data_IF_343557843226
#
_entry.id   IF_343557843226
#
_cell.length_a   1.000
_cell.length_b   1.000
_cell.length_c   1.000
_cell.angle_alpha   90.00
_cell.angle_beta   90.00
_cell.angle_gamma   90.00
#
_symmetry.space_group_name_H-M   'P 1'
#
loop_
_entity.id
_entity.type
_entity.pdbx_description
1 polymer ?
#
# COMPACT_ATOMS: atom_id res chain seq x y z
N UNK A 1 7.56 12.91 8.38
CA UNK A 1 8.49 13.03 7.39
C UNK A 1 7.66 11.67 7.15
N UNK A 2 7.92 11.38 5.44
CA UNK A 2 7.65 10.21 4.31
C UNK A 2 8.13 10.21 3.63
N UNK A 3 8.63 8.30 2.85
CA UNK A 3 9.26 8.43 1.80
C UNK A 3 8.20 7.63 0.51
N UNK A 4 6.89 8.11 0.45
CA UNK A 4 6.24 7.70 -0.62
C UNK A 4 7.07 7.97 -2.25
N UNK A 5 7.30 9.29 -1.68
CA UNK A 5 8.47 9.46 -2.93
C UNK A 5 9.44 8.60 -3.46
N UNK A 6 10.09 8.24 -2.81
CA UNK A 6 11.63 7.86 -2.44
C UNK A 6 11.27 5.89 -2.94
N UNK A 7 10.13 5.02 -2.83
CA UNK A 7 9.36 4.30 -2.86
C UNK A 7 8.55 4.35 -4.06
N UNK A 8 8.17 5.29 -5.06
CA UNK A 8 7.74 5.35 -6.16
C UNK A 8 8.88 5.65 -6.97
N UNK A 9 10.06 5.96 -6.85
CA UNK A 9 11.05 6.29 -7.75
C UNK A 9 11.51 4.83 -8.04
N UNK A 10 11.54 3.89 -6.69
CA UNK A 10 11.70 2.41 -7.38
C UNK A 10 11.03 1.63 -7.85
N UNK A 11 9.84 2.08 -8.26
CA UNK A 11 8.38 1.25 -9.01
C UNK A 11 9.22 1.09 -10.50
N UNK A 12 9.87 1.68 -11.17
CA UNK A 12 10.13 1.50 -12.65
C UNK A 12 11.04 0.81 -12.82
N UNK A 13 12.68 0.76 -11.95
CA UNK A 13 13.51 0.19 -11.88
C UNK A 13 12.85 -1.44 -11.49
N UNK A 14 12.09 -1.74 -10.64
CA UNK A 14 11.41 -3.20 -10.22
C UNK A 14 10.54 -3.25 -11.44
N UNK A 15 9.84 -2.69 -12.13
CA UNK A 15 8.92 -2.70 -13.11
C UNK A 15 8.04 -3.34 -12.74
N UNK A 16 7.37 -2.33 -11.71
CA UNK A 16 6.17 -2.31 -10.87
C UNK A 16 5.57 -0.80 -11.42
N UNK A 17 3.76 -1.34 -11.13
CA UNK A 17 3.12 -0.13 -11.62
C UNK A 17 2.37 0.33 -10.08
N UNK A 18 2.64 -0.50 -8.86
CA UNK A 18 2.65 -0.18 -7.57
C UNK A 18 2.70 -1.05 -6.67
N UNK A 19 3.16 -0.50 -5.43
CA UNK A 19 3.49 -1.67 -4.20
C UNK A 19 2.46 -0.93 -3.46
N UNK A 20 2.50 -2.65 -2.72
CA UNK A 20 1.13 -2.29 -1.19
C UNK A 20 2.16 -3.25 -0.33
N UNK A 21 1.76 -2.04 0.59
CA UNK A 21 2.56 -2.16 2.12
C UNK A 21 1.73 -2.58 3.14
N UNK A 22 1.78 -3.42 3.65
CA UNK A 22 1.00 -4.02 4.89
C UNK A 22 1.57 -4.08 6.06
N UNK A 23 2.95 -4.57 5.62
CA UNK A 23 3.90 -4.76 7.19
C UNK A 23 3.98 -3.32 7.68
N UNK A 24 3.49 -3.30 9.35
CA UNK A 24 3.61 -2.05 9.78
C UNK A 24 4.77 -0.84 10.00
N UNK A 25 6.53 -1.59 9.98
CA UNK A 25 7.24 -1.10 9.82
C UNK A 25 7.43 -0.32 8.86
N UNK A 26 7.04 -0.96 7.31
CA UNK A 26 6.98 -0.53 6.39
C UNK A 26 6.16 0.26 6.10
N UNK A 27 4.80 0.39 6.14
CA UNK A 27 4.05 1.37 6.12
C UNK A 27 4.16 2.88 6.85
N UNK A 28 4.96 2.31 7.87
CA UNK A 28 5.55 3.80 8.65
C UNK A 28 6.88 4.30 8.04
N UNK A 29 7.59 3.29 7.41
CA UNK A 29 8.50 4.46 6.80
C UNK A 29 8.09 4.75 5.42
N UNK A 30 6.93 4.44 4.52
CA UNK A 30 6.33 5.27 3.71
C UNK A 30 5.61 6.12 3.94
N UNK A 31 4.74 5.91 5.34
CA UNK A 31 3.72 7.08 5.69
C UNK A 31 4.36 8.08 6.49
N UNK A 32 5.01 7.80 7.21
CA UNK A 32 5.55 8.56 8.59
C UNK A 32 4.52 8.43 9.27
N UNK A 33 3.42 7.70 9.67
CA UNK A 33 2.52 7.49 10.68
C UNK A 33 2.35 5.99 10.61
N UNK A 34 2.20 5.72 12.46
CA UNK A 34 1.83 4.46 13.09
C UNK A 34 0.21 4.18 12.76
N UNK A 35 0.10 3.11 12.77
CA UNK A 35 -1.10 2.34 13.08
C UNK A 35 -0.66 0.66 13.36
N UNK A 36 -1.46 0.42 14.30
CA UNK A 36 -1.11 -1.31 15.11
C UNK A 36 -1.00 -2.49 14.04
N UNK A 37 -0.35 -3.25 13.66
CA UNK A 37 -0.73 -4.01 13.34
C UNK A 37 -1.08 -4.24 11.86
N UNK A 38 -2.62 -4.93 11.60
CA UNK A 38 -3.15 -5.03 10.10
C UNK A 38 -3.96 -3.94 10.46
N UNK A 39 -4.18 -3.01 11.01
CA UNK A 39 -5.12 -1.43 11.42
C UNK A 39 -4.87 -0.67 9.97
N UNK A 40 -4.42 -1.18 9.07
CA UNK A 40 -4.10 -0.40 7.39
C UNK A 40 -2.81 -1.33 6.59
N UNK A 41 -3.01 0.09 5.93
CA UNK A 41 -2.07 -0.50 4.29
C UNK A 41 -1.81 0.91 3.13
N UNK A 42 -0.53 0.67 2.77
CA UNK A 42 -0.41 1.79 2.18
C UNK A 42 -0.01 1.39 0.43
N UNK A 43 -0.73 1.92 0.05
CA UNK A 43 -0.20 1.86 -1.79
C UNK A 43 0.26 3.10 -2.40
N UNK A 44 1.90 2.36 -2.83
CA UNK A 44 2.14 3.42 -3.29
C UNK A 44 2.04 3.00 -5.27
N UNK A 45 1.50 4.43 -5.80
CA UNK A 45 1.47 4.24 -7.06
C UNK A 45 2.78 5.25 -7.73
N UNK A 46 2.93 5.10 -9.13
CA UNK A 46 3.83 6.20 -9.62
C UNK A 46 3.29 7.59 -10.20
N UNK A 47 2.02 7.58 -9.76
CA UNK A 47 1.45 9.32 -9.47
C UNK A 47 0.75 9.52 -8.69
N UNK A 48 0.55 9.04 -7.84
CA UNK A 48 -0.60 8.74 -6.28
C UNK A 48 0.11 7.87 -5.09
N UNK A 49 -0.15 8.49 -3.83
CA UNK A 49 0.15 7.50 -3.39
C UNK A 49 -1.68 7.69 -2.09
N UNK A 50 -1.69 6.40 -1.50
CA UNK A 50 -3.01 5.96 -0.78
C UNK A 50 -2.21 5.63 0.78
N UNK A 51 -3.36 5.81 1.50
CA UNK A 51 -2.95 5.21 3.04
C UNK A 51 -4.61 5.04 3.48
N UNK A 52 -4.66 3.23 3.61
CA UNK A 52 -6.05 2.72 4.13
C UNK A 52 -5.79 2.48 5.10
N UNK A 53 -7.21 2.90 5.78
CA UNK A 53 -7.03 2.62 7.34
C UNK A 53 -8.70 2.38 7.63
N UNK A 54 -9.11 2.10 8.80
CA UNK A 54 -10.07 1.99 9.29
C UNK A 54 -10.74 3.60 10.51
N UNK A 55 -11.66 3.54 11.00
CA UNK A 55 -12.18 4.45 11.37
C UNK A 55 -11.65 5.11 13.22
N UNK A 56 -10.98 4.59 13.45
CA UNK A 56 -9.97 4.24 14.54
C UNK A 56 -9.10 4.71 14.27
N UNK A 57 -8.30 5.24 13.01
CA UNK A 57 -7.14 6.07 13.24
C UNK A 57 -7.17 6.88 11.77
N UNK A 58 -8.52 7.13 11.51
CA UNK A 58 -8.53 7.86 10.00
C UNK A 58 -8.61 9.43 10.43
N UNK A 59 -9.32 10.05 10.98
CA UNK A 59 -8.51 11.54 11.78
C UNK A 59 -6.98 11.65 11.97
N UNK A 60 -6.28 10.70 12.99
CA UNK A 60 -4.99 10.86 12.94
C UNK A 60 -4.35 10.96 11.44
N UNK A 61 -4.60 9.80 10.87
CA UNK A 61 -4.05 9.82 9.23
C UNK A 61 -3.91 11.14 8.66
N UNK A 62 -5.46 11.51 8.80
CA UNK A 62 -5.18 13.12 7.86
C UNK A 62 -4.77 14.36 7.79
N UNK A 63 -3.73 14.34 9.33
CA UNK A 63 -3.50 14.72 10.08
C UNK A 63 -1.80 15.02 9.67
N UNK A 64 -1.62 13.47 9.30
CA UNK A 64 0.02 13.19 10.26
C UNK A 64 0.00 12.91 8.81
N UNK A 65 -0.68 12.23 8.06
CA UNK A 65 -0.05 11.54 6.22
C UNK A 65 -0.20 12.62 5.24
N UNK A 66 1.08 13.09 5.00
CA UNK A 66 1.27 14.22 3.91
C UNK A 66 1.77 13.76 2.64
N UNK A 67 1.00 13.97 1.52
CA UNK A 67 1.26 13.76 -0.01
C UNK A 67 0.49 12.51 0.00
N UNK A 68 -0.47 12.13 -0.07
CA UNK A 68 -1.38 10.61 0.41
C UNK A 68 -2.96 10.93 0.54
N UNK A 69 -3.83 10.31 -0.34
CA UNK A 69 -5.03 10.36 -0.23
C UNK A 69 -5.61 9.42 1.36
N UNK A 70 -6.22 9.72 2.23
CA UNK A 70 -6.46 8.80 3.34
C UNK A 70 -7.78 8.32 3.17
N UNK A 71 -8.28 7.18 3.23
CA UNK A 71 -9.33 6.59 2.81
C UNK A 71 -9.38 5.57 3.75
N UNK A 72 -10.92 5.73 4.41
CA UNK A 72 -11.45 4.62 5.08
C UNK A 72 -11.99 3.15 5.09
N UNK A 73 -11.88 2.35 5.33
CA UNK A 73 -12.37 1.22 5.23
C UNK A 73 -13.59 1.18 6.32
N UNK A 74 -14.05 0.20 5.87
CA UNK A 74 -15.74 -0.27 6.66
C UNK A 74 -16.70 0.01 6.20
N UNK A 75 -18.00 0.01 6.93
CA UNK A 75 -19.70 0.09 6.14
C UNK A 75 -19.52 -0.54 4.56
N UNK A 76 -18.92 -1.50 4.44
CA UNK A 76 -19.53 -2.71 3.31
C UNK A 76 -18.16 -2.38 2.30
N UNK A 77 -17.47 -1.51 2.44
CA UNK A 77 -16.32 -1.04 1.85
C UNK A 77 -14.80 -1.24 2.57
N UNK A 78 -14.36 -2.78 2.42
CA UNK A 78 -13.08 -3.06 3.38
C UNK A 78 -12.12 -2.38 2.03
N UNK A 79 -10.75 -2.84 2.75
CA UNK A 79 -9.57 -2.90 2.25
C UNK A 79 -9.09 -3.17 0.56
N UNK A 80 -9.73 -4.58 0.60
CA UNK A 80 -9.74 -4.88 -1.15
C UNK A 80 -10.39 -3.82 -1.59
N UNK A 81 -11.62 -3.49 -1.55
CA UNK A 81 -12.64 -2.65 -2.61
C UNK A 81 -11.72 -1.31 -2.34
N UNK A 82 -11.29 -0.97 -1.44
CA UNK A 82 -10.43 0.79 -1.38
C UNK A 82 -9.08 0.47 -2.69
N UNK A 83 -8.34 -0.80 -2.58
CA UNK A 83 -7.51 -1.09 -2.66
C UNK A 83 -7.86 -1.39 -4.71
N UNK A 84 -9.00 -2.16 -4.86
CA UNK A 84 -9.55 -2.86 -6.21
C UNK A 84 -9.77 -1.09 -6.82
N UNK A 85 -10.06 -0.23 -6.11
CA UNK A 85 -10.55 1.20 -7.11
C UNK A 85 -9.72 2.04 -7.61
N UNK A 86 -8.04 1.78 -6.60
CA UNK A 86 -7.54 2.45 -6.93
C UNK A 86 -6.11 1.66 -8.31
N UNK A 87 -6.21 0.30 -8.47
CA UNK A 87 -5.85 -0.15 -8.88
C UNK A 87 -6.66 -0.28 -10.85
N UNK A 88 -7.32 -0.01 -10.31
CA UNK A 88 -8.48 0.31 -11.35
C UNK A 88 -7.94 1.97 -12.28
N UNK A 89 -8.19 2.51 -11.36
CA UNK A 89 -7.86 4.26 -11.73
C UNK A 89 -6.69 4.49 -12.16
N UNK A 90 -5.64 3.77 -11.93
CA UNK A 90 -4.17 4.05 -12.09
C UNK A 90 -4.32 3.14 -12.90
N UNK A 91 -5.10 2.21 -13.81
CA UNK A 91 -4.43 1.21 -14.65
C UNK A 91 -3.60 0.32 -14.21
N UNK A 92 -3.22 -0.10 -12.78
CA UNK A 92 -2.03 -1.00 -12.71
C UNK A 92 -2.28 -2.52 -12.83
N UNK A 93 -1.58 -2.87 -13.70
CA UNK A 93 -1.13 -4.22 -14.56
C UNK A 93 -0.12 -5.20 -13.41
N UNK A 94 1.36 -4.30 -12.67
CA UNK A 94 1.67 -5.54 -12.22
C UNK A 94 1.67 -4.36 -10.54
N UNK A 95 1.24 -5.10 -9.70
CA UNK A 95 1.27 -4.89 -8.25
C UNK A 95 2.03 -5.11 -7.27
N UNK A 96 3.19 -4.77 -6.78
CA UNK A 96 4.15 -5.32 -5.73
C UNK A 96 3.64 -5.80 -4.15
N UNK A 97 3.87 -6.45 -3.46
CA UNK A 97 3.50 -7.10 -2.35
C UNK A 97 4.82 -7.69 -1.34
N UNK A 98 4.60 -7.53 -0.38
CA UNK A 98 5.57 -8.15 0.69
C UNK A 98 5.32 -9.32 0.72
N UNK A 99 6.30 -10.38 0.06
CA UNK A 99 6.15 -11.68 0.03
C UNK A 99 6.10 -12.46 1.60
N UNK A 100 7.12 -11.56 2.29
CA UNK A 100 7.59 -12.40 3.88
C UNK A 100 6.90 -12.35 4.71
N UNK A 101 5.52 -10.98 4.28
CA UNK A 101 4.28 -10.59 5.15
C UNK A 101 3.27 -10.97 4.97
N UNK A 102 2.76 -11.81 3.60
CA UNK A 102 1.56 -12.00 3.60
C UNK A 102 1.17 -13.26 3.12
N UNK A 103 0.07 -13.68 3.97
CA UNK A 103 -0.08 -14.95 3.94
C UNK A 103 -0.51 -15.88 2.82
N UNK A 104 -0.38 -16.45 2.73
CA UNK A 104 -1.16 -17.27 1.37
C UNK A 104 -2.54 -16.87 1.18
N UNK A 105 -3.36 -17.39 1.96
CA UNK A 105 -4.51 -16.79 2.05
C UNK A 105 -5.36 -15.48 1.73
N UNK A 106 -4.26 -14.31 1.88
CA UNK A 106 -5.07 -13.29 1.43
C UNK A 106 -3.85 -12.79 0.11
N UNK A 107 -3.36 -13.83 -0.13
CA UNK A 107 -2.41 -13.72 -1.57
C UNK A 107 -3.88 -13.26 -2.38
N UNK A 108 -4.16 -15.08 -2.37
CA UNK A 108 -5.39 -15.47 -3.12
C UNK A 108 -6.15 -15.30 -3.12
N UNK A 109 -6.78 -14.34 -1.83
CA UNK A 109 -8.15 -13.78 -1.95
C UNK A 109 -7.87 -12.22 -2.96
N UNK A 110 -6.64 -12.01 -2.74
CA UNK A 110 -6.24 -10.48 -3.90
C UNK A 110 -6.12 -10.96 -5.03
N UNK A 111 -5.44 -11.70 -5.46
CA UNK A 111 -5.59 -12.30 -6.85
C UNK A 111 -6.48 -12.43 -7.20
N UNK A 112 -8.06 -13.07 -6.78
CA UNK A 112 -9.10 -13.08 -6.97
C UNK A 112 -9.81 -11.78 -7.55
N UNK A 113 -9.30 -10.87 -6.40
CA UNK A 113 -10.61 -10.08 -6.71
C UNK A 113 -9.60 -8.64 -7.35
N UNK A 114 -8.45 -8.43 -7.92
CA UNK A 114 -7.66 -7.19 -8.35
C UNK A 114 -7.95 -7.72 -9.87
N UNK A 115 -7.77 -6.80 -10.95
CA UNK A 115 -7.29 -6.74 -12.06
C UNK A 115 -6.02 -6.99 -12.58
N UNK A 116 -5.31 -7.64 -12.02
CA UNK A 116 -3.53 -7.04 -12.36
C UNK A 116 -2.87 -8.54 -11.72
N UNK A 117 -1.76 -8.09 -11.95
CA UNK A 117 -0.85 -9.01 -11.54
C UNK A 117 -0.25 -9.07 -10.20
N UNK A 118 0.55 -9.62 -9.27
CA UNK A 118 0.65 -9.93 -7.90
C UNK A 118 2.24 -10.18 -8.09
N UNK A 119 2.98 -9.15 -7.82
CA UNK A 119 4.74 -9.56 -7.93
C UNK A 119 5.12 -9.61 -6.43
N UNK A 120 5.75 -10.88 -6.31
CA UNK A 120 6.01 -10.43 -4.92
C UNK A 120 7.80 -10.01 -4.97
N UNK A 121 7.75 -9.25 -3.60
CA UNK A 121 8.88 -8.32 -3.73
C UNK A 121 9.22 -8.49 -2.46
N UNK A 122 10.56 -8.74 -2.17
CA UNK A 122 11.66 -8.62 -0.76
C UNK A 122 11.04 -6.90 -0.35
N UNK A 123 10.87 -7.09 0.86
CA UNK A 123 10.80 -5.32 1.30
C UNK A 123 11.55 -5.00 3.01
N UNK A 124 12.88 -4.47 1.97
CA UNK A 124 13.61 -3.98 2.08
C UNK A 124 13.87 -2.43 1.88
N UNK A 125 12.69 -2.06 1.85
CA UNK A 125 12.80 0.02 1.16
C UNK A 125 13.90 0.92 2.23
N UNK A 126 13.88 0.43 3.20
CA UNK A 126 14.80 0.87 4.24
C UNK A 126 15.88 1.00 3.70
N UNK A 127 16.62 0.09 2.90
CA UNK A 127 17.79 -0.11 2.82
C UNK A 127 18.53 -0.59 0.78
N UNK A 128 17.14 -0.27 0.54
CA UNK A 128 17.47 -0.62 -1.23
C UNK A 128 17.28 0.58 -1.83
N UNK A 129 17.57 1.50 -1.01
CA UNK A 129 17.88 3.05 -1.97
C UNK A 129 19.64 3.22 -1.84
N UNK A 130 20.92 1.98 -1.79
CA UNK A 130 21.51 2.10 -1.64
C UNK A 130 21.88 2.36 -2.93
#
# INVERSE_FOLDING_TARGET
MNHFAKIAAQLESRDLDGMLLTHEANRFYASGFHSAGTDGMALVTREKFYYFTDSRYTEAARRHVQDAEVQEAGHGRGYSALLMEAVQRHSIQRLGFEDAYMAVREHDAYARALPCELVPRRTCWQSCGR
#
